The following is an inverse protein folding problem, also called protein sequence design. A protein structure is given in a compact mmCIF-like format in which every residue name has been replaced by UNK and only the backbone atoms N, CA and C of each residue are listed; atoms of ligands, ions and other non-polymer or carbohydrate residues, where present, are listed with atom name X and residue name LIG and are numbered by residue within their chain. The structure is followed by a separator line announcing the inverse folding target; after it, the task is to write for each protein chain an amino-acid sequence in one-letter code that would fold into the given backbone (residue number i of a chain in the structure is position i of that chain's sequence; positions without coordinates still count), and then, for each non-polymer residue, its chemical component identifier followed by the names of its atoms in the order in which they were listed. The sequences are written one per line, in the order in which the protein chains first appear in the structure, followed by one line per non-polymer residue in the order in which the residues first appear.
data_IF_728401125322
#
_entry.id   IF_728401125322
#
_cell.length_a   1.000
_cell.length_b   1.000
_cell.length_c   1.000
_cell.angle_alpha   90.00
_cell.angle_beta   90.00
_cell.angle_gamma   90.00
#
_symmetry.space_group_name_H-M   'P 1'
#
loop_
_entity.id
_entity.type
_entity.pdbx_description
1 polymer ?
#
# COMPACT_ATOMS: atom_id res chain seq x y z
N UNK A 1 6.52 -9.58 5.83
CA UNK A 1 6.94 -8.85 4.82
C UNK A 1 5.71 -8.79 4.19
N UNK A 2 5.68 -7.42 3.69
CA UNK A 2 4.53 -7.00 2.88
C UNK A 2 4.77 -6.97 1.65
N UNK A 3 3.69 -7.52 0.64
CA UNK A 3 3.79 -6.68 -0.76
C UNK A 3 2.29 -6.17 -1.26
N UNK A 4 2.80 -4.98 -2.29
CA UNK A 4 1.61 -4.29 -2.53
C UNK A 4 2.07 -3.76 -4.34
N UNK A 5 1.29 -3.13 -4.90
CA UNK A 5 1.00 -2.44 -6.27
C UNK A 5 0.95 -3.73 -7.38
N UNK A 6 0.56 -3.35 -8.23
CA UNK A 6 -0.33 -3.98 -9.55
C UNK A 6 0.68 -5.83 -10.05
N UNK A 7 1.85 -5.52 -9.75
CA UNK A 7 2.58 -6.70 -9.84
C UNK A 7 2.45 -7.71 -9.27
N UNK A 8 1.94 -7.58 -7.65
CA UNK A 8 1.46 -8.18 -6.46
C UNK A 8 0.48 -9.17 -6.77
N UNK A 9 -0.19 -8.92 -8.18
CA UNK A 9 -1.52 -9.61 -8.31
C UNK A 9 -0.97 -10.90 -8.89
N UNK A 10 0.32 -10.81 -9.57
CA UNK A 10 0.70 -12.18 -10.09
C UNK A 10 1.24 -13.24 -9.66
N UNK A 11 0.22 -14.16 -9.46
CA UNK A 11 0.39 -15.84 -9.31
C UNK A 11 1.36 -16.48 -9.08
N UNK A 12 2.38 -16.39 -9.97
CA UNK A 12 3.59 -17.39 -10.26
C UNK A 12 4.73 -16.32 -8.71
N UNK A 13 5.05 -14.77 -8.04
CA UNK A 13 5.34 -14.16 -7.95
C UNK A 13 4.98 -14.21 -6.14
N UNK A 14 3.35 -14.68 -6.08
CA UNK A 14 2.75 -15.08 -5.14
C UNK A 14 3.21 -16.13 -4.39
N UNK A 15 2.92 -17.23 -5.28
CA UNK A 15 4.18 -18.73 -5.37
C UNK A 15 4.86 -18.58 -4.25
N UNK A 16 6.07 -18.26 -5.05
CA UNK A 16 7.86 -17.82 -4.84
C UNK A 16 8.13 -17.10 -3.34
N UNK A 17 7.03 -15.97 -3.41
CA UNK A 17 7.24 -15.37 -2.03
C UNK A 17 6.56 -16.25 -0.69
N UNK A 18 5.62 -16.78 -0.75
CA UNK A 18 4.94 -17.42 -0.18
C UNK A 18 5.47 -19.04 0.42
N UNK A 19 6.61 -19.68 -0.61
CA UNK A 19 7.41 -20.70 -0.49
C UNK A 19 8.84 -20.03 0.47
N UNK A 20 9.30 -18.63 0.14
CA UNK A 20 10.53 -18.26 0.80
C UNK A 20 10.14 -17.69 2.49
N UNK A 21 8.70 -17.19 2.45
CA UNK A 21 8.55 -16.69 3.46
C UNK A 21 8.40 -18.03 4.70
N UNK A 22 7.66 -18.97 3.99
CA UNK A 22 7.96 -20.09 5.16
C UNK A 22 8.84 -20.37 5.15
N UNK A 23 10.23 -20.74 4.61
CA UNK A 23 11.42 -21.05 4.99
C UNK A 23 12.15 -20.80 5.78
N UNK A 24 11.61 -18.92 5.91
CA UNK A 24 12.18 -17.99 6.62
C UNK A 24 11.44 -17.43 8.19
N UNK A 25 10.46 -18.27 8.36
CA UNK A 25 9.45 -17.64 9.50
C UNK A 25 8.75 -16.70 9.68
N UNK A 26 8.45 -15.88 7.89
CA UNK A 26 8.24 -14.42 8.07
C UNK A 26 6.26 -14.48 7.48
N UNK A 27 5.47 -13.98 8.31
CA UNK A 27 4.17 -13.66 8.18
C UNK A 27 4.59 -12.74 6.96
N UNK A 28 3.63 -13.64 5.80
CA UNK A 28 3.51 -12.50 4.45
C UNK A 28 1.81 -12.42 4.13
N UNK A 29 2.13 -10.86 3.76
CA UNK A 29 0.64 -9.90 4.04
C UNK A 29 0.93 -9.69 2.42
N UNK A 30 -0.33 -9.97 1.62
CA UNK A 30 -0.61 -10.05 -0.05
C UNK A 30 -2.30 -9.12 0.07
N UNK A 31 -2.39 -8.46 -0.27
CA UNK A 31 -3.94 -8.29 -0.33
C UNK A 31 -4.76 -9.26 -1.33
N UNK A 32 -6.31 -8.90 -1.55
CA UNK A 32 -6.71 -9.70 -2.69
C UNK A 32 -6.39 -9.02 -4.06
N UNK A 33 -6.15 -9.47 -5.46
CA UNK A 33 -5.86 -9.35 -6.43
C UNK A 33 -6.64 -7.80 -6.98
N UNK A 34 -8.20 -7.62 -6.42
CA UNK A 34 -8.74 -6.45 -6.88
C UNK A 34 -8.16 -5.40 -6.22
N UNK A 35 -7.05 -5.29 -5.21
CA UNK A 35 -6.78 -4.67 -4.06
C UNK A 35 -5.73 -4.30 -4.07
N UNK A 36 -4.48 -4.69 -5.40
CA UNK A 36 -3.49 -4.93 -5.36
C UNK A 36 -2.93 -3.82 -6.38
N UNK A 37 -4.02 -3.37 -7.37
CA UNK A 37 -3.80 -1.98 -8.51
C UNK A 37 -4.49 -1.06 -7.46
N UNK A 38 -4.30 0.28 -8.83
CA UNK A 38 -4.71 1.35 -8.04
C UNK A 38 -6.46 1.74 -7.77
N UNK A 39 -6.75 1.62 -6.77
CA UNK A 39 -8.36 1.94 -6.82
C UNK A 39 -8.89 2.57 -5.47
N UNK A 40 -9.61 3.19 -5.31
CA UNK A 40 -10.38 4.48 -4.52
C UNK A 40 -10.25 3.78 -2.41
N UNK A 41 -10.44 2.49 -2.82
CA UNK A 41 -10.15 2.30 -1.42
C UNK A 41 -8.77 2.35 -0.76
N UNK A 42 -7.45 2.43 -1.57
CA UNK A 42 -6.24 2.51 -0.97
C UNK A 42 -6.02 3.77 -0.68
N UNK A 43 -6.70 4.54 -1.14
CA UNK A 43 -6.83 6.46 -1.16
C UNK A 43 -7.46 7.08 0.12
N UNK A 44 -8.74 5.97 0.40
CA UNK A 44 -9.99 6.36 1.33
C UNK A 44 -9.36 5.82 3.00
N UNK A 45 -8.50 4.32 2.77
CA UNK A 45 -7.36 3.80 3.76
C UNK A 45 -6.82 5.00 4.09
N UNK A 46 -6.10 5.21 3.42
CA UNK A 46 -4.67 6.18 4.08
C UNK A 46 -5.33 7.68 4.32
N UNK A 47 -6.40 8.24 3.76
CA UNK A 47 -7.01 9.55 4.00
C UNK A 47 -7.18 9.28 5.81
N UNK A 48 -8.31 7.75 5.75
CA UNK A 48 -8.91 7.70 7.31
C UNK A 48 -7.50 8.00 8.17
N UNK A 49 -6.20 6.93 7.85
CA UNK A 49 -5.50 7.68 8.89
C UNK A 49 -4.99 8.68 9.16
N UNK A 50 -4.35 9.29 7.84
CA UNK A 50 -4.18 10.75 8.05
C UNK A 50 -4.81 11.73 8.96
N UNK A 51 -6.16 11.67 8.71
CA UNK A 51 -7.35 12.38 9.48
C UNK A 51 -7.21 11.82 10.93
N UNK A 52 -7.55 10.94 11.10
CA UNK A 52 -6.73 10.56 12.70
C UNK A 52 -5.71 10.81 13.66
N UNK A 53 -4.87 11.36 12.51
CA UNK A 53 -3.06 11.65 12.93
C UNK A 53 -3.84 13.90 12.54
N UNK A 54 -5.36 14.37 12.60
CA UNK A 54 -5.56 15.74 12.33
C UNK A 54 -4.91 16.49 11.23
N UNK A 55 -3.95 15.40 10.00
CA UNK A 55 -3.27 15.93 8.88
C UNK A 55 -4.64 16.13 7.73
N UNK A 56 -5.26 17.22 7.87
CA UNK A 56 -6.12 17.52 6.65
C UNK A 56 -5.66 19.06 6.03
N UNK A 57 -6.14 19.03 4.90
CA UNK A 57 -5.98 20.45 3.96
C UNK A 57 -7.17 21.05 4.00
N UNK A 58 -6.81 22.58 3.18
CA UNK A 58 -8.31 23.44 2.60
C UNK A 58 -8.34 23.05 1.46
N UNK A 59 -8.95 24.00 0.71
CA UNK A 59 -9.53 23.97 -0.55
C UNK A 59 -8.83 24.83 -1.56
N UNK A 60 -7.62 25.04 -1.17
CA UNK A 60 -6.74 25.00 -2.32
C UNK A 60 -5.40 24.02 -2.38
N UNK A 61 -5.81 22.81 -1.58
CA UNK A 61 -4.64 21.57 -2.08
C UNK A 61 -4.67 21.43 -3.46
N UNK A 62 -3.54 20.98 -3.83
CA UNK A 62 -3.55 20.85 -5.47
C UNK A 62 -2.68 19.41 -5.30
N UNK A 63 -2.76 19.29 -6.59
CA UNK A 63 -1.81 17.61 -7.23
C UNK A 63 -0.40 17.62 -7.32
N UNK A 64 0.08 16.67 -6.91
CA UNK A 64 1.87 17.19 -6.89
C UNK A 64 2.14 15.68 -7.73
N UNK A 65 2.84 15.68 -8.84
CA UNK A 65 2.97 14.46 -9.73
C UNK A 65 4.43 14.30 -9.27
N UNK A 66 5.78 14.44 -8.41
CA UNK A 66 6.30 13.68 -8.08
C UNK A 66 6.81 13.71 -6.27
N UNK A 67 5.62 13.42 -5.40
CA UNK A 67 5.53 13.40 -4.26
C UNK A 67 6.31 12.15 -3.77
N UNK A 68 7.26 12.72 -2.72
CA UNK A 68 8.27 11.88 -1.95
C UNK A 68 7.27 10.82 -1.36
N UNK A 69 7.31 9.35 -0.94
CA UNK A 69 7.22 8.52 0.03
C UNK A 69 7.04 8.85 1.46
N UNK A 70 8.47 9.37 1.78
CA UNK A 70 9.23 9.54 3.24
C UNK A 70 8.01 10.94 3.99
N UNK A 71 7.42 11.49 3.32
CA UNK A 71 6.71 12.69 3.70
C UNK A 71 5.83 12.52 4.92
N UNK A 72 5.18 11.49 5.05
CA UNK A 72 4.56 11.09 5.67
C UNK A 72 4.73 9.94 7.02
N UNK A 73 6.65 9.28 6.73
CA UNK A 73 7.09 8.55 7.67
C UNK A 73 7.37 8.95 9.11
N UNK A 74 6.56 10.00 9.41
CA UNK A 74 7.00 10.70 11.04
C UNK A 74 5.96 10.45 12.29
#
# INVERSE_FOLDING_TARGET
MIVAGGVASNKGLRQSLNEACKENNISLAIPSPKLCTDNAAMIGAAGYYLYKESATADLALNGFGNMDIELFSQ
#
